data_IF_381874746046
#
_entry.id   IF_381874746046
#
_cell.length_a   1.000
_cell.length_b   1.000
_cell.length_c   1.000
_cell.angle_alpha   90.00
_cell.angle_beta   90.00
_cell.angle_gamma   90.00
#
_symmetry.space_group_name_H-M   'P 1'
#
loop_
_entity.id
_entity.type
_entity.pdbx_description
1 polymer ?
#
# COMPACT_ATOMS: atom_id res chain seq x y z
N UNK A 1 -0.05 -12.84 -7.70
CA UNK A 1 1.38 -12.33 -7.75
C UNK A 1 2.05 -13.38 -9.30
N UNK A 2 1.50 -14.53 -9.54
CA UNK A 2 2.09 -14.89 -10.84
C UNK A 2 1.79 -14.36 -12.27
N UNK A 3 0.86 -13.88 -12.23
CA UNK A 3 0.10 -12.98 -13.55
C UNK A 3 1.29 -11.33 -13.42
N UNK A 4 1.45 -11.27 -12.38
CA UNK A 4 2.26 -9.93 -12.63
C UNK A 4 3.64 -10.45 -12.61
N UNK A 5 4.35 -11.44 -12.12
CA UNK A 5 5.73 -11.60 -12.57
C UNK A 5 5.69 -12.08 -13.76
N UNK A 6 4.72 -12.62 -14.65
CA UNK A 6 4.77 -12.71 -16.19
C UNK A 6 4.81 -11.63 -16.76
N UNK A 7 3.85 -10.81 -16.13
CA UNK A 7 3.87 -9.30 -17.12
C UNK A 7 5.08 -8.72 -16.86
N UNK A 8 5.79 -8.21 -15.66
CA UNK A 8 6.90 -7.96 -15.83
C UNK A 8 8.32 -8.67 -16.82
N UNK A 9 7.98 -10.00 -16.58
CA UNK A 9 9.01 -10.52 -17.48
C UNK A 9 8.69 -10.36 -19.06
N UNK A 10 7.19 -10.48 -19.36
CA UNK A 10 7.52 -9.99 -20.49
C UNK A 10 7.70 -8.41 -20.52
N UNK A 11 7.47 -7.91 -19.78
CA UNK A 11 7.90 -6.18 -20.46
C UNK A 11 9.63 -6.35 -20.52
N UNK A 12 10.62 -6.72 -20.04
CA UNK A 12 11.93 -6.96 -19.66
C UNK A 12 12.32 -7.76 -20.91
N UNK A 13 12.14 -9.12 -21.41
CA UNK A 13 12.63 -9.96 -22.28
C UNK A 13 11.77 -10.14 -23.38
N UNK A 14 10.69 -8.96 -23.65
CA UNK A 14 9.81 -9.30 -24.88
C UNK A 14 9.55 -10.97 -25.34
N UNK A 15 9.45 -12.00 -24.59
CA UNK A 15 9.11 -13.28 -24.69
C UNK A 15 7.68 -13.16 -24.58
N UNK A 16 7.15 -13.72 -26.03
CA UNK A 16 5.45 -14.04 -25.89
C UNK A 16 5.29 -15.30 -24.81
N UNK A 17 6.36 -16.20 -24.72
CA UNK A 17 5.88 -17.08 -23.53
C UNK A 17 5.16 -16.75 -21.94
N UNK A 18 5.65 -15.44 -21.97
CA UNK A 18 5.60 -14.97 -20.45
C UNK A 18 4.06 -14.19 -20.77
N UNK A 19 3.94 -13.02 -22.06
CA UNK A 19 2.27 -12.44 -21.83
C UNK A 19 1.13 -13.59 -22.22
N UNK A 20 1.98 -14.66 -22.57
CA UNK A 20 0.50 -15.55 -23.11
C UNK A 20 0.10 -16.18 -21.48
N UNK A 21 1.28 -16.21 -20.73
CA UNK A 21 1.20 -17.19 -19.57
C UNK A 21 0.13 -16.12 -18.65
N UNK A 22 0.85 -14.80 -18.44
CA UNK A 22 -0.10 -13.53 -17.94
C UNK A 22 -1.81 -13.25 -18.33
N UNK A 23 -1.89 -13.41 -19.49
CA UNK A 23 -3.07 -13.64 -20.03
C UNK A 23 -3.75 -14.66 -19.69
N UNK A 24 -3.19 -15.96 -19.55
CA UNK A 24 -3.78 -17.50 -19.19
C UNK A 24 -4.49 -17.37 -17.97
N UNK A 25 -3.99 -16.75 -16.73
CA UNK A 25 -3.93 -16.53 -15.64
C UNK A 25 -5.28 -15.36 -15.31
N UNK A 26 -4.96 -14.62 -15.84
CA UNK A 26 -6.11 -13.69 -15.94
C UNK A 26 -7.46 -14.08 -16.57
N UNK A 27 -7.37 -14.39 -17.54
CA UNK A 27 -8.30 -15.04 -18.14
C UNK A 27 -9.27 -16.24 -17.23
N UNK A 28 -8.73 -16.68 -16.99
CA UNK A 28 -8.95 -18.12 -16.08
C UNK A 28 -9.50 -17.73 -14.66
N UNK A 29 -9.00 -16.30 -13.98
CA UNK A 29 -9.77 -16.15 -12.98
C UNK A 29 -11.00 -15.37 -13.18
N UNK A 30 -11.04 -14.52 -14.14
CA UNK A 30 -12.33 -13.86 -15.16
C UNK A 30 -13.37 -14.60 -14.95
N UNK A 31 -13.19 -15.85 -15.85
CA UNK A 31 -14.16 -16.89 -16.07
C UNK A 31 -14.64 -17.33 -15.06
N UNK A 32 -14.01 -17.63 -13.68
CA UNK A 32 -14.39 -18.39 -12.33
C UNK A 32 -15.24 -18.14 -11.57
N UNK A 33 -14.06 -16.79 -10.82
CA UNK A 33 -13.93 -15.63 -9.41
C UNK A 33 -15.40 -15.41 -9.29
N UNK A 34 -16.13 -15.64 -8.34
CA UNK A 34 -17.73 -15.19 -8.10
C UNK A 34 -17.72 -14.21 -7.12
N UNK A 35 -17.03 -14.09 -5.93
CA UNK A 35 -16.96 -13.80 -4.50
C UNK A 35 -15.84 -13.86 -3.82
N UNK A 36 -15.29 -13.31 -3.07
CA UNK A 36 -14.60 -12.96 -2.27
C UNK A 36 -15.25 -13.59 -0.40
N UNK A 37 -15.51 -14.50 0.19
CA UNK A 37 -15.96 -14.82 1.28
C UNK A 37 -15.32 -15.11 2.59
N UNK A 38 -15.90 -14.96 3.52
CA UNK A 38 -15.30 -14.95 5.44
C UNK A 38 -14.62 -13.59 5.47
N UNK A 39 -14.43 -13.02 6.99
CA UNK A 39 -14.14 -11.99 7.55
C UNK A 39 -13.06 -11.26 6.75
N UNK A 40 -11.94 -12.43 6.32
CA UNK A 40 -11.13 -11.48 5.81
C UNK A 40 -11.34 -11.01 4.24
N UNK A 41 -12.44 -11.47 3.50
CA UNK A 41 -12.23 -11.23 2.27
C UNK A 41 -12.13 -9.73 1.60
N UNK A 42 -12.34 -8.91 2.75
CA UNK A 42 -11.88 -7.33 2.19
C UNK A 42 -10.40 -7.17 1.92
N UNK A 43 -9.39 -7.75 2.68
CA UNK A 43 -8.34 -7.89 2.96
C UNK A 43 -7.53 -8.65 1.55
N UNK A 44 -8.26 -9.44 1.33
CA UNK A 44 -7.18 -10.60 0.61
C UNK A 44 -7.91 -10.03 -1.01
N UNK A 45 -8.98 -9.25 -0.80
CA UNK A 45 -9.63 -8.69 -1.89
C UNK A 45 -8.85 -7.57 -2.28
N UNK A 46 -8.30 -6.67 -1.26
CA UNK A 46 -7.07 -5.98 -1.64
C UNK A 46 -5.85 -6.39 -1.88
N UNK A 47 -5.41 -7.25 -1.46
CA UNK A 47 -4.34 -7.82 -1.83
C UNK A 47 -3.89 -8.51 -3.38
N UNK A 48 -5.09 -9.19 -3.75
CA UNK A 48 -5.11 -9.56 -4.96
C UNK A 48 -5.54 -8.78 -6.13
N UNK A 49 -6.24 -7.51 -5.66
CA UNK A 49 -6.92 -6.38 -6.67
C UNK A 49 -5.50 -5.42 -7.08
N UNK A 50 -4.51 -5.01 -5.82
CA UNK A 50 -3.45 -4.46 -6.57
C UNK A 50 -2.86 -5.07 -7.47
N UNK A 51 -2.92 -6.01 -6.99
CA UNK A 51 -1.52 -6.93 -7.85
C UNK A 51 -2.27 -7.35 -9.76
N UNK A 52 -3.54 -7.26 -9.41
CA UNK A 52 -4.16 -7.90 -10.73
C UNK A 52 -4.35 -6.13 -11.31
N UNK A 53 -4.91 -5.27 -11.10
CA UNK A 53 -4.52 -3.81 -11.61
C UNK A 53 -2.84 -4.04 -12.42
N UNK A 54 -2.00 -3.91 -11.74
CA UNK A 54 -0.76 -3.85 -12.39
C UNK A 54 -0.14 -4.57 -12.67
N UNK A 55 -0.45 -6.24 -13.33
CA UNK A 55 -0.46 -6.85 -14.21
C UNK A 55 -1.66 -6.67 -14.98
N UNK A 56 -3.29 -6.29 -15.33
CA UNK A 56 -3.34 -6.31 -16.32
C UNK A 56 -3.32 -4.72 -17.37
N UNK A 57 -2.76 -3.79 -16.52
CA UNK A 57 -2.84 -2.65 -17.10
C UNK A 57 -1.15 -2.41 -18.05
N UNK A 58 -0.14 -3.33 -17.34
CA UNK A 58 1.15 -3.70 -18.26
C UNK A 58 0.97 -4.36 -19.32
N UNK A 59 -0.20 -5.48 -19.23
CA UNK A 59 -0.66 -6.48 -20.49
C UNK A 59 -1.20 -5.72 -21.57
N UNK A 60 -2.14 -5.28 -20.95
CA UNK A 60 -3.40 -4.33 -21.49
C UNK A 60 -2.51 -3.29 -23.07
N UNK A 61 -1.68 -2.16 -22.30
CA UNK A 61 -1.19 -1.18 -22.71
C UNK A 61 0.30 -1.74 -23.20
N UNK A 62 0.31 -2.81 -23.98
CA UNK A 62 1.16 -3.20 -24.90
C UNK A 62 1.11 -4.35 -26.19
N UNK A 63 1.97 -4.66 -27.11
CA UNK A 63 2.14 -5.68 -28.22
C UNK A 63 1.66 -7.22 -27.24
N UNK A 64 1.60 -7.40 -25.75
CA UNK A 64 1.17 -8.59 -25.57
C UNK A 64 -0.27 -9.50 -26.04
N UNK A 65 -1.03 -8.83 -26.99
CA UNK A 65 -2.05 -9.86 -27.65
C UNK A 65 -3.37 -10.24 -27.22
N UNK A 66 -3.74 -9.32 -26.09
CA UNK A 66 -4.92 -9.87 -25.31
C UNK A 66 -6.27 -9.15 -25.71
N UNK A 67 -6.94 -10.52 -25.87
CA UNK A 67 -8.18 -9.88 -26.43
C UNK A 67 -8.94 -9.06 -26.16
N UNK A 68 -9.86 -7.93 -26.98
CA UNK A 68 -10.33 -7.29 -26.23
C UNK A 68 -11.91 -7.65 -25.76
N UNK A 69 -12.26 -9.36 -25.90
CA UNK A 69 -13.39 -9.74 -25.42
C UNK A 69 -13.16 -10.19 -24.09
N UNK A 70 -11.78 -10.59 -23.96
CA UNK A 70 -11.42 -11.48 -22.67
C UNK A 70 -10.97 -10.03 -21.47
N UNK A 71 -10.24 -8.74 -22.50
CA UNK A 71 -10.16 -7.82 -21.41
C UNK A 71 -11.29 -7.70 -21.10
N UNK A 72 -12.57 -7.14 -21.73
CA UNK A 72 -14.11 -6.99 -21.13
C UNK A 72 -14.45 -8.10 -19.55
N UNK A 73 -14.22 -9.49 -20.07
CA UNK A 73 -14.37 -10.49 -19.25
C UNK A 73 -14.06 -9.99 -17.15
N UNK A 74 -12.41 -9.74 -18.05
CA UNK A 74 -11.68 -9.29 -16.82
C UNK A 74 -11.90 -7.66 -16.19
N UNK A 75 -11.92 -6.90 -16.82
CA UNK A 75 -13.00 -5.53 -16.40
C UNK A 75 -14.25 -6.25 -15.47
N UNK A 76 -15.70 -6.54 -16.09
CA UNK A 76 -16.12 -7.63 -15.21
C UNK A 76 -15.86 -8.35 -14.01
N UNK A 77 -14.83 -8.87 -14.20
CA UNK A 77 -14.67 -9.23 -12.79
C UNK A 77 -13.87 -8.63 -11.55
N UNK A 78 -13.37 -7.63 -12.07
CA UNK A 78 -12.75 -6.63 -11.25
C UNK A 78 -13.56 -5.69 -10.87
N UNK A 79 -14.56 -5.43 -11.44
CA UNK A 79 -16.03 -4.08 -11.57
C UNK A 79 -17.30 -4.96 -10.60
N UNK A 80 -17.46 -6.14 -10.48
CA UNK A 80 -18.61 -6.45 -10.00
C UNK A 80 -17.87 -7.50 -8.71
N UNK A 81 -16.82 -8.10 -8.52
CA UNK A 81 -16.21 -8.97 -7.77
C UNK A 81 -15.42 -8.45 -6.75
N UNK A 82 -14.44 -7.40 -7.39
CA UNK A 82 -13.11 -6.74 -6.23
C UNK A 82 -13.40 -5.27 -5.88
N UNK A 83 -14.23 -5.10 -6.77
CA UNK A 83 -14.50 -2.94 -6.56
C UNK A 83 -15.40 -3.15 -5.17
N UNK A 84 -16.47 -3.43 -5.69
CA UNK A 84 -17.53 -3.52 -4.11
C UNK A 84 -17.05 -3.78 -2.44
N UNK A 85 -16.10 -4.74 -2.79
CA UNK A 85 -15.26 -5.11 -1.46
C UNK A 85 -14.46 -4.27 -0.91
N UNK A 86 -13.69 -3.98 -1.79
CA UNK A 86 -12.42 -2.76 -1.38
C UNK A 86 -12.73 -1.52 -1.51
N UNK A 87 -13.58 -0.89 -1.72
CA UNK A 87 -13.91 0.70 -2.11
C UNK A 87 -14.94 1.36 -0.67
N UNK A 88 -15.32 0.10 -0.39
CA UNK A 88 -15.94 0.61 1.09
C UNK A 88 -15.03 0.42 2.35
N UNK A 89 -14.16 0.75 2.46
CA UNK A 89 -12.88 0.50 3.32
C UNK A 89 -12.99 0.35 4.33
N UNK A 90 -12.33 0.02 5.54
CA UNK A 90 -12.10 -1.24 6.33
C UNK A 90 -12.89 -0.52 7.69
N UNK A 91 -13.92 0.03 8.18
CA UNK A 91 -14.21 0.70 9.37
C UNK A 91 -14.07 -0.37 10.67
N UNK A 92 -13.39 0.09 11.13
CA UNK A 92 -12.95 -0.49 12.74
C UNK A 92 -12.02 -1.79 12.77
N UNK A 93 -11.27 -1.91 11.63
CA UNK A 93 -9.87 -2.54 11.60
C UNK A 93 -8.86 -1.51 11.64
N UNK A 94 -7.67 -2.19 11.54
CA UNK A 94 -6.46 -1.60 11.75
C UNK A 94 -6.21 -1.03 10.42
N UNK A 95 -5.73 0.46 10.25
CA UNK A 95 -5.67 0.91 9.23
C UNK A 95 -4.67 1.00 7.64
N UNK A 96 -3.79 -0.23 7.85
CA UNK A 96 -3.27 -0.95 7.01
C UNK A 96 -4.01 -1.53 5.81
N UNK A 97 -5.32 -1.76 6.41
CA UNK A 97 -6.63 -2.72 5.72
C UNK A 97 -6.72 -1.85 4.40
N UNK A 98 -7.61 -0.45 5.45
CA UNK A 98 -8.34 0.56 4.31
C UNK A 98 -7.36 1.06 3.48
N UNK A 99 -5.70 1.08 3.59
CA UNK A 99 -4.79 2.00 3.15
C UNK A 99 -4.61 0.46 1.90
N UNK A 100 -4.31 -0.60 1.83
CA UNK A 100 -4.11 -1.79 1.28
C UNK A 100 -5.17 -1.98 0.06
N UNK A 101 -6.91 -1.67 0.53
CA UNK A 101 -8.29 -1.54 -0.07
C UNK A 101 -8.05 -0.16 -1.09
N UNK A 102 -7.82 0.57 -0.11
CA UNK A 102 -8.03 2.06 -1.44
C UNK A 102 -6.64 1.83 -2.42
N UNK A 103 -5.30 1.14 -1.89
CA UNK A 103 -4.79 0.77 -3.14
C UNK A 103 -5.31 -0.22 -4.75
N UNK A 104 -5.71 -0.93 -4.00
CA UNK A 104 -6.56 -1.65 -4.72
C UNK A 104 -7.70 -0.97 -5.36
N UNK A 105 -8.33 -0.26 -4.80
CA UNK A 105 -9.37 0.19 -5.90
C UNK A 105 -9.37 1.20 -6.27
N UNK A 106 -7.93 2.24 -6.24
CA UNK A 106 -7.77 3.13 -7.45
C UNK A 106 -7.13 2.47 -8.55
N UNK A 107 -6.17 1.23 -8.57
CA UNK A 107 -5.78 0.46 -9.34
C UNK A 107 -6.72 0.16 -10.47
N UNK A 108 -7.72 -0.59 -9.66
CA UNK A 108 -9.14 -1.59 -10.32
C UNK A 108 -9.46 0.09 -11.00
N UNK A 109 -9.99 1.15 -10.36
CA UNK A 109 -10.63 2.04 -11.43
C UNK A 109 -9.67 2.92 -12.35
N UNK A 110 -8.33 3.23 -12.21
CA UNK A 110 -7.76 3.16 -13.64
C UNK A 110 -7.66 1.97 -14.55
N UNK A 111 -8.08 0.77 -14.53
CA UNK A 111 -8.16 -0.17 -15.47
C UNK A 111 -9.07 -0.15 -16.02
N UNK A 112 -10.06 0.10 -15.28
CA UNK A 112 -11.46 0.37 -15.94
C UNK A 112 -11.93 2.10 -16.60
N UNK A 113 -10.99 3.04 -16.41
CA UNK A 113 -11.45 4.34 -16.39
C UNK A 113 -12.34 5.01 -15.99
N UNK A 114 -12.81 4.31 -14.48
CA UNK A 114 -13.80 4.82 -13.54
C UNK A 114 -13.75 5.95 -13.03
N UNK A 115 -13.25 6.95 -12.98
CA UNK A 115 -12.81 8.40 -12.17
C UNK A 115 -13.97 8.87 -11.05
N UNK A 116 -15.11 8.33 -11.09
CA UNK A 116 -15.89 8.64 -9.33
C UNK A 116 -15.58 7.57 -8.73
N UNK A 117 -15.20 6.13 -9.36
CA UNK A 117 -14.29 5.67 -7.95
C UNK A 117 -13.34 5.89 -7.97
N UNK A 118 -12.35 6.22 -8.32
CA UNK A 118 -10.91 6.58 -8.17
C UNK A 118 -11.02 7.94 -7.26
N UNK A 119 -11.91 9.06 -7.39
CA UNK A 119 -11.89 10.04 -6.40
C UNK A 119 -12.16 9.19 -5.24
N UNK A 120 -13.25 9.04 -5.03
CA UNK A 120 -14.00 8.28 -4.03
C UNK A 120 -12.87 7.68 -3.11
N UNK A 121 -11.82 6.61 -3.47
CA UNK A 121 -10.78 5.95 -3.21
C UNK A 121 -9.88 6.91 -2.73
N UNK A 122 -9.51 7.88 -3.44
CA UNK A 122 -8.17 9.10 -3.04
C UNK A 122 -8.65 9.60 -2.20
N UNK A 123 -10.44 9.85 -1.38
CA UNK A 123 -10.84 10.88 -0.74
C UNK A 123 -10.95 10.26 0.57
N UNK A 124 -11.18 8.72 0.35
CA UNK A 124 -10.99 7.68 1.45
C UNK A 124 -9.58 7.73 1.87
N UNK A 125 -8.69 7.00 0.87
CA UNK A 125 -6.86 7.41 0.86
C UNK A 125 -6.31 8.53 2.03
N UNK A 126 -6.93 9.58 1.37
CA UNK A 126 -5.70 10.89 1.80
C UNK A 126 -6.30 10.76 3.75
N UNK A 127 -7.56 10.76 3.98
CA UNK A 127 -8.36 10.83 5.32
C UNK A 127 -7.67 9.73 6.26
N UNK A 128 -7.54 8.35 5.23
CA UNK A 128 -6.92 6.99 6.31
C UNK A 128 -5.42 7.20 6.49
N UNK A 129 -4.98 8.20 5.57
CA UNK A 129 -3.07 8.37 5.44
C UNK A 129 -2.50 9.47 6.35
N UNK A 130 -3.96 10.49 7.01
CA UNK A 130 -3.68 11.41 7.89
C UNK A 130 -3.36 10.47 9.14
N UNK A 131 -4.33 9.65 9.26
CA UNK A 131 -4.84 9.03 10.33
C UNK A 131 -3.88 7.78 10.91
N UNK A 132 -3.37 7.36 9.92
CA UNK A 132 -2.48 6.61 10.22
C UNK A 132 -0.86 6.35 10.50
N UNK A 133 -0.46 7.50 10.03
CA UNK A 133 1.26 7.97 10.56
C UNK A 133 0.88 9.53 11.27
N UNK A 134 1.45 9.09 12.76
CA UNK A 134 1.47 10.11 13.18
C UNK A 134 2.73 11.43 12.86
N UNK A 135 1.90 12.98 12.87
CA UNK A 135 2.88 14.20 12.44
C UNK A 135 3.03 14.75 14.27
N UNK A 136 4.38 15.26 14.68
CA UNK A 136 4.11 15.96 15.16
C UNK A 136 3.83 17.68 15.51
N UNK A 137 3.30 18.07 14.08
CA UNK A 137 2.07 18.98 13.33
C UNK A 137 0.83 18.43 13.56
N UNK A 138 0.18 17.51 14.02
CA UNK A 138 -0.96 17.02 14.45
C UNK A 138 -1.58 17.32 15.54
N UNK A 139 -0.80 18.08 16.89
CA UNK A 139 -0.52 18.32 18.08
C UNK A 139 -0.31 16.67 18.80
N UNK A 140 -1.22 17.18 20.36
CA UNK A 140 -0.89 16.43 21.13
C UNK A 140 -1.42 14.81 20.82
N UNK A 141 -2.04 14.39 20.04
CA UNK A 141 -2.78 12.97 19.61
C UNK A 141 -3.23 13.38 17.97
N UNK A 142 -2.85 11.93 17.70
CA UNK A 142 -2.97 11.79 16.42
C UNK A 142 -4.40 12.13 15.41
N UNK A 143 -4.59 12.09 14.00
CA UNK A 143 -5.54 12.53 13.51
C UNK A 143 -6.73 10.94 13.51
N UNK A 144 -8.35 11.55 13.59
CA UNK A 144 -8.33 10.06 13.54
C UNK A 144 -9.38 10.18 12.70
N UNK A 145 -9.37 9.05 11.58
CA UNK A 145 -9.89 9.14 10.34
C UNK A 145 -11.56 9.18 10.65
N UNK A 146 -12.04 9.72 9.77
CA UNK A 146 -13.64 10.35 9.76
C UNK A 146 -14.55 9.04 10.40
N UNK A 147 -14.09 8.45 9.38
CA UNK A 147 -15.15 6.11 9.25
C UNK A 147 -14.64 6.21 10.80
N UNK A 148 -13.55 6.58 11.94
CA UNK A 148 -13.27 6.25 13.72
C UNK A 148 -14.01 7.00 14.00
N UNK A 149 -13.69 8.29 13.89
CA UNK A 149 -14.53 9.37 14.75
C UNK A 149 -16.17 8.80 15.17
N UNK A 150 -16.77 7.97 14.29
CA UNK A 150 -17.95 7.68 14.88
C UNK A 150 -18.03 6.91 16.54
N UNK A 151 -17.08 6.28 16.62
CA UNK A 151 -16.70 5.24 17.58
C UNK A 151 -15.70 5.98 18.76
N UNK A 152 -14.35 6.12 18.27
CA UNK A 152 -13.24 7.08 18.65
C UNK A 152 -14.15 8.18 19.40
N UNK A 153 -14.28 8.10 20.70
CA UNK A 153 -14.37 9.91 21.20
C UNK A 153 -13.49 10.39 22.22
N UNK A 154 -12.33 10.20 22.57
CA UNK A 154 -11.95 10.16 23.34
C UNK A 154 -10.24 10.16 23.22
N UNK A 155 -9.52 10.44 24.41
CA UNK A 155 -7.95 10.69 23.54
C UNK A 155 -7.80 9.00 24.51
N UNK A 156 -8.56 8.11 25.40
CA UNK A 156 -8.70 7.11 25.64
C UNK A 156 -9.02 5.88 24.91
N UNK A 157 -10.31 6.24 23.83
CA UNK A 157 -10.34 5.69 22.87
C UNK A 157 -8.92 5.12 21.96
N UNK A 158 -8.97 6.45 20.84
CA UNK A 158 -7.81 6.46 20.54
C UNK A 158 -6.13 5.74 20.72
N UNK A 159 -6.07 5.68 22.16
CA UNK A 159 -4.75 5.62 22.69
C UNK A 159 -4.71 4.11 22.46
N UNK A 160 -6.11 3.45 23.08
CA UNK A 160 -6.61 1.91 23.09
C UNK A 160 -6.20 1.40 21.61
N UNK A 161 -6.64 2.61 20.18
CA UNK A 161 -6.66 1.53 18.89
C UNK A 161 -5.66 1.98 18.19
N UNK A 162 -4.54 2.75 19.20
CA UNK A 162 -3.01 2.72 18.33
C UNK A 162 -2.20 1.61 19.28
N UNK A 163 -2.88 0.80 19.81
CA UNK A 163 -2.00 -0.05 20.79
C UNK A 163 -1.70 0.46 21.88
N UNK A 164 -2.43 1.08 22.78
CA UNK A 164 -1.81 1.88 23.49
C UNK A 164 -0.80 2.34 23.95
N UNK A 165 -0.11 2.94 23.08
CA UNK A 165 0.40 4.25 22.61
C UNK A 165 0.16 5.51 23.18
N UNK A 166 0.99 5.89 24.13
CA UNK A 166 -0.07 6.80 24.82
C UNK A 166 0.65 8.30 24.63
N UNK A 167 2.38 8.23 24.34
CA UNK A 167 3.01 9.42 24.22
C UNK A 167 3.30 9.80 22.37
N UNK A 168 2.86 10.85 22.03
CA UNK A 168 3.17 11.00 20.56
C UNK A 168 3.94 12.48 21.15
N UNK A 169 5.53 12.39 20.62
CA UNK A 169 6.06 13.35 20.90
C UNK A 169 7.23 13.02 19.95
N UNK A 170 7.23 12.18 18.98
CA UNK A 170 8.41 12.58 17.41
C UNK A 170 7.25 11.65 15.92
N UNK A 171 7.42 12.42 15.23
CA UNK A 171 6.92 11.89 13.89
C UNK A 171 7.02 10.73 13.36
N UNK A 172 6.57 10.01 13.06
CA UNK A 172 6.88 8.83 12.08
C UNK A 172 5.87 7.35 13.07
N UNK A 173 5.33 7.54 14.19
CA UNK A 173 4.46 6.71 14.52
C UNK A 173 3.23 6.42 14.12
N UNK A 174 3.42 5.09 13.79
CA UNK A 174 2.03 4.73 13.05
C UNK A 174 1.30 3.95 14.28
N UNK A 175 -0.07 4.14 13.58
CA UNK A 175 -1.05 3.53 14.61
C UNK A 175 -1.17 2.12 14.89
N UNK A 176 0.05 1.10 14.18
CA UNK A 176 0.07 0.30 14.40
C UNK A 176 2.00 -0.78 14.84
N UNK A 177 2.24 0.78 15.39
CA UNK A 177 3.79 0.68 15.46
C UNK A 177 4.43 -0.63 17.10
N UNK A 178 3.15 -0.33 17.70
CA UNK A 178 3.16 -0.99 19.28
C UNK A 178 2.07 -2.68 18.86
N UNK A 179 1.95 -2.57 17.55
CA UNK A 179 0.93 -4.13 17.46
C UNK A 179 2.25 -5.11 16.85
N UNK A 180 2.64 -4.80 15.84
CA UNK A 180 3.83 -4.89 15.16
C UNK A 180 4.39 -4.28 13.79
N UNK A 181 5.76 -4.64 13.72
CA UNK A 181 6.12 -3.82 12.06
C UNK A 181 6.25 -4.21 10.93
N UNK A 182 5.36 -5.69 11.17
CA UNK A 182 4.74 -6.17 9.59
C UNK A 182 3.48 -5.44 9.05
N UNK A 183 2.85 -5.24 9.89
CA UNK A 183 1.64 -4.66 9.49
C UNK A 183 2.07 -3.09 9.09
N UNK A 184 2.63 -2.31 10.04
CA UNK A 184 3.39 -0.99 9.70
C UNK A 184 3.80 -1.05 8.17
N UNK A 185 4.59 -2.46 8.04
CA UNK A 185 5.10 -2.37 6.47
C UNK A 185 4.06 -2.68 5.50
N UNK A 186 3.06 -2.74 5.61
CA UNK A 186 1.70 -3.47 4.71
C UNK A 186 0.95 -2.01 4.56
N UNK A 187 0.85 -1.02 5.55
CA UNK A 187 0.39 0.33 5.36
C UNK A 187 1.16 1.28 4.99
N UNK A 188 2.54 0.87 4.55
CA UNK A 188 3.65 2.17 4.32
C UNK A 188 3.81 1.80 3.12
N UNK A 189 3.78 0.42 2.71
CA UNK A 189 4.12 0.01 0.81
C UNK A 189 2.59 0.67 -0.01
N UNK A 190 1.65 0.51 1.14
CA UNK A 190 -0.20 0.46 0.33
C UNK A 190 0.18 2.19 0.10
N UNK A 191 0.90 2.96 0.87
CA UNK A 191 0.92 4.34 0.54
C UNK A 191 1.39 4.95 -0.18
N UNK A 192 3.12 3.78 -0.12
CA UNK A 192 3.98 4.17 -1.35
C UNK A 192 3.86 3.53 -2.65
N UNK A 193 2.67 2.74 -2.81
CA UNK A 193 2.36 2.37 -4.21
C UNK A 193 1.19 3.38 -4.45
N UNK A 194 0.64 3.88 -3.83
CA UNK A 194 -1.15 5.11 -4.30
C UNK A 194 -0.41 6.52 -4.59
N UNK A 195 0.95 6.54 -3.76
CA UNK A 195 1.52 7.86 -4.09
C UNK A 195 2.11 8.05 -5.52
N UNK A 196 2.99 7.01 -5.95
CA UNK A 196 3.30 6.95 -7.04
C UNK A 196 2.29 6.37 -8.43
N UNK A 197 1.20 5.69 -7.96
CA UNK A 197 0.23 5.37 -8.77
C UNK A 197 -0.03 6.64 -9.02
N UNK A 198 -0.79 7.82 -8.20
CA UNK A 198 -0.92 9.14 -8.18
C UNK A 198 -0.19 10.14 -8.85
N UNK A 199 0.66 9.71 -8.60
CA UNK A 199 2.35 10.63 -9.21
C UNK A 199 2.01 10.59 -11.23
N UNK A 200 1.65 9.45 -11.75
CA UNK A 200 1.68 8.72 -12.69
C UNK A 200 0.51 8.85 -13.28
N UNK A 201 -0.46 9.25 -12.95
CA UNK A 201 -1.94 10.10 -12.65
C UNK A 201 -1.95 11.38 -13.63
N UNK A 202 -0.88 11.84 -12.46
CA UNK A 202 -0.94 13.77 -12.76
C UNK A 202 -0.83 14.87 -11.15
N UNK A 203 -1.08 13.80 -10.36
CA UNK A 203 -1.23 14.43 -8.71
C UNK A 203 -0.11 13.79 -7.67
N UNK A 204 1.16 14.66 -7.75
CA UNK A 204 2.12 14.41 -6.69
C UNK A 204 2.17 14.52 -5.29
N UNK A 205 1.22 13.27 -4.94
CA UNK A 205 1.35 13.12 -3.50
C UNK A 205 2.62 12.70 -2.56
N UNK A 206 3.55 12.86 -3.43
CA UNK A 206 5.16 12.72 -1.97
C UNK A 206 5.58 14.53 -1.83
N UNK A 207 4.44 15.53 -2.82
CA UNK A 207 4.88 16.86 -2.28
C UNK A 207 3.60 17.24 -1.11
N UNK A 208 2.54 16.35 -0.94
CA UNK A 208 1.54 16.49 -0.16
C UNK A 208 1.91 16.29 1.21
N UNK A 209 1.23 16.32 2.29
CA UNK A 209 0.82 15.95 3.60
C UNK A 209 1.08 14.26 3.75
N UNK A 210 0.65 13.39 2.78
CA UNK A 210 1.17 11.79 2.51
C UNK A 210 2.52 11.74 2.35
N UNK A 211 3.36 12.78 1.98
CA UNK A 211 4.44 12.33 1.04
C UNK A 211 5.56 12.62 2.51
N UNK A 212 4.87 13.44 3.35
CA UNK A 212 5.65 14.00 4.65
C UNK A 212 5.13 12.41 6.10
N UNK A 213 4.26 12.09 6.14
CA UNK A 213 3.75 11.33 7.08
C UNK A 213 4.50 9.68 6.71
N UNK A 214 5.02 9.29 5.08
CA UNK A 214 5.39 8.39 4.08
C UNK A 214 6.93 8.65 4.66
N UNK A 215 7.60 9.40 4.68
CA UNK A 215 9.33 9.97 5.08
C UNK A 215 9.12 9.95 6.33
N UNK A 216 8.44 10.48 6.98
CA UNK A 216 8.73 9.81 8.93
C UNK A 216 8.18 8.55 9.21
N UNK A 217 7.28 8.19 8.46
CA UNK A 217 6.70 6.70 8.91
C UNK A 217 7.91 5.79 8.36
N UNK A 218 8.58 5.80 7.27
CA UNK A 218 9.48 4.90 6.91
C UNK A 218 11.03 5.39 7.67
N UNK A 219 11.11 6.44 7.78
CA UNK A 219 12.77 6.79 8.64
C UNK A 219 12.83 5.73 10.11
N UNK A 220 11.85 6.58 10.68
CA UNK A 220 11.13 5.26 12.21
C UNK A 220 11.40 4.61 12.40
N UNK A 221 10.33 3.47 11.21
CA UNK A 221 10.53 2.46 11.41
C UNK A 221 11.65 1.58 10.91
N UNK A 222 11.98 2.03 9.98
CA UNK A 222 13.51 1.77 9.14
C UNK A 222 14.96 1.73 10.49
N UNK A 223 14.53 3.03 11.30
CA UNK A 223 15.67 2.67 12.52
C UNK A 223 15.66 1.82 13.50
N UNK A 224 14.23 1.29 13.94
CA UNK A 224 14.68 0.32 14.63
C UNK A 224 14.41 -1.02 13.38
N UNK A 225 14.12 -1.29 12.73
CA UNK A 225 14.47 -2.71 12.37
C UNK A 225 15.92 -2.71 12.17
N UNK A 226 16.63 -1.66 12.28
CA UNK A 226 17.89 -1.68 11.97
C UNK A 226 18.77 -1.76 13.19
N UNK A 227 18.11 -2.11 14.57
CA UNK A 227 18.35 -2.35 15.72
C UNK A 227 18.29 -0.65 16.57
N UNK A 228 17.96 0.15 16.30
CA UNK A 228 17.94 1.17 17.00
C UNK A 228 17.97 1.31 18.17
N UNK A 229 17.87 2.00 19.77
CA UNK A 229 17.70 1.78 21.09
C UNK A 229 15.97 2.27 21.14
N UNK A 230 15.60 1.36 21.74
CA UNK A 230 14.14 1.85 21.85
C UNK A 230 14.06 2.80 23.05
N UNK A 231 13.30 4.08 23.06
CA UNK A 231 13.13 4.78 24.49
C UNK A 231 11.92 3.92 25.05
N UNK A 232 11.65 4.32 26.09
CA UNK A 232 11.19 4.00 27.28
C UNK A 232 9.65 4.17 27.03
N UNK A 233 9.25 5.36 26.28
CA UNK A 233 7.95 5.88 26.08
C UNK A 233 6.81 4.94 24.82
N UNK A 234 7.92 4.81 24.21
CA UNK A 234 7.77 3.67 23.06
C UNK A 234 7.29 2.54 23.42
N UNK A 235 5.76 2.35 23.31
CA UNK A 235 4.95 0.83 23.24
C UNK A 235 5.06 0.51 25.09
N UNK A 236 4.76 1.39 25.39
CA UNK A 236 4.69 0.89 27.04
C UNK A 236 6.32 0.55 27.11
N UNK A 237 7.24 0.72 26.46
CA UNK A 237 8.54 -0.12 26.91
C UNK A 237 8.70 -1.63 26.49
N UNK A 238 7.17 -2.57 25.61
CA UNK A 238 7.34 -3.48 25.50
C UNK A 238 8.05 -3.91 24.55
N UNK A 239 8.89 -5.45 24.35
CA UNK A 239 9.76 -5.86 22.86
C UNK A 239 8.93 -5.36 21.57
N UNK A 240 9.43 -4.52 20.98
CA UNK A 240 8.94 -4.05 19.38
C UNK A 240 8.87 -5.38 18.68
N UNK A 241 8.19 -6.02 17.87
CA UNK A 241 8.25 -7.16 16.40
C UNK A 241 8.90 -6.05 15.84
N UNK A 242 10.21 -5.87 14.90
CA UNK A 242 10.46 -5.13 13.93
C UNK A 242 10.70 -5.25 12.48
N UNK A 243 10.52 -6.37 12.56
CA UNK A 243 10.26 -6.94 11.00
C UNK A 243 9.38 -5.97 9.93
N UNK A 244 10.15 -4.96 9.62
CA UNK A 244 9.14 -4.32 8.66
C UNK A 244 8.74 -5.22 7.09
N UNK A 245 9.40 -5.97 6.83
CA UNK A 245 9.11 -6.48 5.50
C UNK A 245 9.90 -5.54 4.36
N UNK A 246 9.80 -6.34 2.72
CA UNK A 246 10.49 -5.21 1.86
C UNK A 246 9.66 -3.96 1.61
N UNK A 247 9.26 -3.01 2.24
CA UNK A 247 8.09 -2.01 2.05
C UNK A 247 9.18 -0.45 2.02
N UNK A 248 9.85 -0.75 1.73
CA UNK A 248 10.59 0.87 1.91
C UNK A 248 11.38 1.28 0.35
N UNK A 249 10.84 0.13 -0.59
CA UNK A 249 11.87 0.90 -1.90
C UNK A 249 11.31 1.77 -2.70
N UNK A 250 10.02 1.83 -3.55
CA UNK A 250 8.82 2.67 -3.77
C UNK A 250 9.26 3.98 -3.26
N UNK A 251 8.80 4.17 -1.89
CA UNK A 251 8.67 5.31 -1.08
C UNK A 251 10.00 6.18 -0.90
N UNK A 252 11.25 5.44 -0.43
CA UNK A 252 12.40 5.57 -0.50
C UNK A 252 12.75 6.05 -1.51
N UNK A 253 13.14 5.64 -2.57
CA UNK A 253 13.62 6.33 -4.18
C UNK A 253 12.45 7.57 -4.21
N UNK A 254 11.32 7.53 -4.64
CA UNK A 254 10.35 9.17 -4.77
C UNK A 254 11.12 10.02 -3.48
N UNK A 255 10.88 9.68 -2.55
CA UNK A 255 11.08 10.74 -1.06
C UNK A 255 13.20 11.16 -1.10
N UNK A 256 14.10 10.52 -1.08
CA UNK A 256 15.23 10.46 -1.08
C UNK A 256 15.84 10.95 -2.71
N UNK A 257 15.74 9.95 -3.51
CA UNK A 257 16.33 10.35 -4.64
C UNK A 257 16.01 11.47 -5.58
N UNK A 258 14.50 11.25 -5.75
CA UNK A 258 13.87 12.40 -7.06
C UNK A 258 13.29 13.57 -6.21
N UNK A 259 13.55 13.32 -4.78
CA UNK A 259 12.86 14.63 -4.04
C UNK A 259 14.29 15.35 -3.08
N UNK A 260 14.90 14.61 -2.71
CA UNK A 260 16.39 15.02 -2.02
C UNK A 260 16.67 14.83 -0.80
N UNK A 261 15.04 14.10 0.07
CA UNK A 261 15.13 14.05 1.46
C UNK A 261 16.24 13.39 1.96
N UNK A 262 17.21 13.92 2.88
CA UNK A 262 17.65 12.36 3.91
C UNK A 262 16.67 11.70 4.73
N UNK A 263 17.46 10.14 3.93
CA UNK A 263 16.80 9.36 5.23
C UNK A 263 17.44 7.94 5.23
N UNK A 264 18.54 8.30 6.02
CA UNK A 264 19.96 7.44 6.17
C UNK A 264 19.56 5.92 6.88
N UNK A 265 18.13 6.18 7.49
CA UNK A 265 18.11 4.56 8.43
C UNK A 265 17.45 3.70 7.62
N UNK A 266 16.04 4.79 6.33
CA UNK A 266 15.59 3.74 5.35
C UNK A 266 16.26 3.59 4.30
N UNK A 267 17.57 4.47 3.57
CA UNK A 267 18.81 4.01 2.64
C UNK A 267 19.42 2.61 3.35
N UNK A 268 19.96 3.10 4.42
CA UNK A 268 20.74 1.47 4.86
C UNK A 268 20.05 0.43 5.31
N UNK A 269 18.24 0.40 5.14
CA UNK A 269 17.60 -0.54 5.36
C UNK A 269 16.81 -1.17 3.76
N UNK A 270 16.63 -0.31 3.23
CA UNK A 270 16.73 -0.39 1.41
C UNK A 270 17.15 -1.40 0.84
N UNK A 271 18.91 -0.77 1.04
CA UNK A 271 20.04 -1.37 0.40
C UNK A 271 20.51 -2.94 1.17
N UNK A 272 20.12 -2.95 2.18
CA UNK A 272 20.32 -4.30 2.86
C UNK A 272 19.22 -5.21 2.49
N UNK A 273 18.05 -5.03 1.71
CA UNK A 273 17.01 -5.94 1.82
C UNK A 273 16.91 -6.25 0.13
N UNK A 274 17.85 -4.98 -0.62
CA UNK A 274 17.74 -5.47 -2.07
C UNK A 274 18.66 -6.93 -2.31
N UNK A 275 18.13 -7.87 -3.71
CA UNK A 275 16.81 -7.16 -4.06
C UNK A 275 15.70 -7.89 -3.66
N UNK A 276 14.70 -6.73 -3.52
CA UNK A 276 13.02 -7.36 -3.01
C UNK A 276 12.80 -8.68 -3.83
N UNK A 277 12.14 -9.69 -2.69
CA UNK A 277 11.67 -10.15 -3.45
C UNK A 277 9.88 -9.75 -3.92
N UNK A 278 9.05 -11.24 -3.37
CA UNK A 278 7.73 -10.70 -3.91
C UNK A 278 7.44 -11.50 -2.22
N UNK A 279 6.19 -10.52 -1.58
CA UNK A 279 5.37 -11.23 -0.24
C UNK A 279 4.24 -10.71 -0.13
N UNK A 280 3.22 -11.38 -0.28
CA UNK A 280 1.58 -11.18 -0.63
C UNK A 280 1.42 -10.02 -1.94
N UNK A 281 1.29 -8.62 -1.37
CA UNK A 281 1.41 -7.76 -2.88
C UNK A 281 2.75 -6.49 -2.92
N UNK A 282 3.60 -7.08 -2.14
CA UNK A 282 5.33 -6.81 -2.45
C UNK A 282 5.07 -6.98 -3.43
N UNK A 283 6.17 -6.49 -4.91
CA UNK A 283 6.35 -7.18 -6.12
C UNK A 283 7.60 -7.17 -6.69
N UNK A 284 8.78 -7.39 -6.46
CA UNK A 284 9.90 -6.81 -7.68
C UNK A 284 10.46 -5.68 -7.36
N UNK A 285 10.18 -4.94 -6.40
CA UNK A 285 10.27 -3.21 -6.47
C UNK A 285 11.68 -2.88 -6.75
N UNK A 286 12.40 -3.48 -6.42
CA UNK A 286 13.86 -3.18 -6.84
C UNK A 286 14.28 -3.15 -8.43
N UNK A 287 13.57 -4.22 -8.63
CA UNK A 287 13.07 -4.40 -10.26
C UNK A 287 12.62 -2.74 -11.08
N UNK A 288 11.46 -2.61 -10.41
CA UNK A 288 10.40 -1.91 -11.13
C UNK A 288 11.06 -0.10 -10.61
N UNK A 289 11.72 -0.20 -9.49
CA UNK A 289 11.66 1.42 -9.09
C UNK A 289 13.43 1.73 -8.59
N UNK A 290 14.19 0.63 -8.63
CA UNK A 290 15.80 0.96 -8.53
C UNK A 290 16.07 2.26 -9.01
N UNK A 291 16.61 3.60 -8.25
CA UNK A 291 16.93 4.46 -9.17
C UNK A 291 15.90 5.33 -9.89
N UNK A 292 14.83 5.26 -9.38
CA UNK A 292 13.47 6.17 -10.51
C UNK A 292 13.13 7.37 -9.67
#
# INVERSE_FOLDING_TARGET
>A
MAAYLNSLAWIVTKSTTYSKRAIEFMNAWASTLQAHTNSNAPLQAGFAGSVWARAAELIRHTDAGWADADIAKFEDMLRDVYLPQVIVGAPGYNGNWELIMMEAAMGISIFLDDHESYDEAMLRFLDRAAAYIYLESDGDMPHTATVDAKWLKTNKDIIKFWNNQSIFNVSGLSQETCRDFEHTGYGLAAMSHVAETSRIQGRDLYKEDTGSRLRYGLEFHSKYTLGGLQPEWLCNNETLSTYLGPATEIGFNALSYRLGYAMPSTEKLTEKQRPSGALLFYGWETLTHLRN
#
